data_IF_281958657762
#
_entry.id   IF_281958657762
#
_cell.length_a   1.000
_cell.length_b   1.000
_cell.length_c   1.000
_cell.angle_alpha   90.00
_cell.angle_beta   90.00
_cell.angle_gamma   90.00
#
_symmetry.space_group_name_H-M   'P 1'
#
loop_
_entity.id
_entity.type
_entity.pdbx_description
1 polymer ?
#
# COMPACT_ATOMS: atom_id res chain seq x y z
N UNK A 1 19.33 -7.89 -1.01
CA UNK A 1 17.71 -8.30 -1.37
C UNK A 1 17.85 -9.84 -1.77
N UNK A 2 17.28 -10.92 -0.83
CA UNK A 2 17.34 -12.31 -1.36
C UNK A 2 16.53 -12.58 -2.74
N UNK A 3 16.76 -13.77 -2.87
CA UNK A 3 15.63 -13.97 -3.97
C UNK A 3 14.25 -13.82 -3.59
N UNK A 4 13.19 -13.49 -4.90
CA UNK A 4 11.72 -13.48 -4.20
C UNK A 4 11.24 -14.93 -3.91
N UNK A 5 11.88 -15.72 -3.91
CA UNK A 5 11.44 -17.13 -3.34
C UNK A 5 12.91 -17.80 -2.32
N UNK A 6 12.76 -18.73 -1.24
CA UNK A 6 13.82 -19.31 -1.15
C UNK A 6 13.57 -20.86 -1.38
N UNK A 7 14.16 -21.43 -2.30
CA UNK A 7 14.33 -22.64 -2.89
C UNK A 7 14.97 -23.40 -1.96
N UNK A 8 14.52 -24.67 -1.63
CA UNK A 8 15.43 -26.14 -1.15
C UNK A 8 14.93 -27.35 -1.25
N UNK A 9 15.62 -28.36 -1.35
CA UNK A 9 15.33 -29.43 -1.69
C UNK A 9 15.85 -30.29 -0.19
N UNK A 10 14.47 -31.33 -0.22
CA UNK A 10 14.92 -32.74 0.44
C UNK A 10 14.85 -33.85 -0.06
N UNK A 11 14.16 -34.67 0.74
CA UNK A 11 15.09 -36.43 0.10
C UNK A 11 12.90 -36.68 -0.65
N UNK A 12 12.07 -35.54 -0.44
CA UNK A 12 11.05 -36.09 -0.60
C UNK A 12 10.76 -35.07 -1.96
N UNK A 13 11.43 -34.35 -2.27
CA UNK A 13 11.55 -33.14 -3.10
C UNK A 13 12.01 -32.03 -3.62
N UNK A 14 11.36 -30.81 -3.77
CA UNK A 14 11.49 -29.53 -4.13
C UNK A 14 10.45 -28.79 -3.60
N UNK A 15 10.89 -27.84 -2.50
CA UNK A 15 10.23 -26.88 -1.69
C UNK A 15 10.57 -25.88 -1.93
N UNK A 16 9.27 -24.36 -1.64
CA UNK A 16 9.82 -23.35 -1.85
C UNK A 16 8.82 -22.31 -0.43
N UNK A 17 9.55 -21.20 -0.43
CA UNK A 17 9.23 -20.24 0.58
C UNK A 17 9.04 -19.24 -0.32
N UNK A 18 7.51 -18.00 0.09
CA UNK A 18 7.20 -17.06 -0.29
C UNK A 18 8.37 -15.97 0.42
N UNK A 19 9.44 -15.53 -0.19
CA UNK A 19 10.17 -14.07 0.50
C UNK A 19 10.01 -12.57 -0.42
N UNK A 20 8.54 -12.18 -1.05
CA UNK A 20 7.53 -11.05 -1.31
C UNK A 20 6.68 -11.05 -0.76
N UNK A 21 6.51 -9.98 -1.06
CA UNK A 21 4.54 -9.58 -0.68
C UNK A 21 3.91 -9.74 -1.54
N UNK A 22 4.64 -9.80 -2.78
CA UNK A 22 3.53 -10.11 -4.03
C UNK A 22 3.27 -11.50 -4.31
N UNK A 23 4.42 -12.42 -3.76
CA UNK A 23 3.94 -13.86 -3.89
C UNK A 23 3.18 -14.64 -2.66
N UNK A 24 2.64 -13.58 -2.00
CA UNK A 24 2.28 -14.07 -0.94
C UNK A 24 0.72 -14.22 -1.44
N UNK A 25 -0.06 -15.49 -1.02
CA UNK A 25 -1.79 -15.85 -1.26
C UNK A 25 -1.95 -15.15 -0.67
N UNK A 26 -3.35 -14.84 -0.61
CA UNK A 26 -4.20 -13.67 0.26
C UNK A 26 -4.12 -14.58 1.40
N UNK A 27 -4.35 -15.79 1.78
CA UNK A 27 -4.53 -16.57 3.27
C UNK A 27 -3.12 -16.70 3.77
N UNK A 28 -2.24 -16.05 3.14
CA UNK A 28 -1.05 -16.14 3.76
C UNK A 28 -0.50 -15.27 3.99
N UNK A 29 -0.99 -13.91 3.56
CA UNK A 29 -1.52 -12.50 3.56
C UNK A 29 -1.61 -12.04 5.37
N UNK A 30 -2.74 -13.08 5.12
CA UNK A 30 -4.11 -12.47 6.57
C UNK A 30 -2.75 -13.14 7.66
N UNK A 31 -2.44 -14.63 7.51
CA UNK A 31 -1.74 -14.81 8.84
C UNK A 31 -0.54 -14.49 9.27
N UNK A 32 -0.02 -13.86 8.08
CA UNK A 32 1.44 -13.11 8.66
C UNK A 32 0.75 -11.70 9.24
N UNK A 33 -0.41 -11.04 8.87
CA UNK A 33 -0.93 -10.17 9.28
C UNK A 33 -1.25 -10.68 11.06
N UNK A 34 -1.14 -11.46 11.18
CA UNK A 34 -1.69 -11.93 12.51
C UNK A 34 -0.41 -12.25 13.15
N UNK A 35 0.41 -12.70 12.83
CA UNK A 35 2.05 -12.96 13.13
C UNK A 35 2.60 -11.26 13.51
N UNK A 36 2.29 -10.24 12.19
CA UNK A 36 2.99 -8.79 12.79
C UNK A 36 2.13 -8.40 13.46
N UNK A 37 0.80 -8.60 13.96
CA UNK A 37 0.11 -8.22 15.38
C UNK A 37 0.45 -8.34 16.30
N UNK A 38 0.56 -9.83 16.86
CA UNK A 38 1.09 -10.59 17.92
C UNK A 38 2.38 -9.95 18.43
N UNK A 39 3.60 -9.75 16.87
CA UNK A 39 4.67 -9.18 17.55
C UNK A 39 4.56 -7.86 17.85
N UNK A 40 3.81 -6.62 17.11
CA UNK A 40 3.08 -5.34 17.84
C UNK A 40 3.39 -5.01 19.26
N UNK A 41 2.28 -6.27 19.69
CA UNK A 41 2.03 -6.47 20.92
C UNK A 41 2.74 -6.93 22.09
N UNK A 42 3.88 -7.30 21.39
CA UNK A 42 4.62 -7.76 22.11
C UNK A 42 4.93 -10.01 22.52
N UNK A 43 3.45 -10.48 22.42
CA UNK A 43 3.27 -11.67 22.27
C UNK A 43 4.14 -12.65 21.61
N UNK A 44 5.00 -12.22 20.41
CA UNK A 44 5.86 -12.80 20.25
C UNK A 44 6.95 -11.91 20.14
N UNK A 45 8.63 -12.69 19.16
CA UNK A 45 9.83 -12.08 19.31
C UNK A 45 9.99 -12.09 17.97
N UNK A 46 10.91 -10.56 17.32
CA UNK A 46 11.06 -10.95 15.81
C UNK A 46 11.48 -12.30 15.59
N UNK A 47 12.07 -13.20 15.92
CA UNK A 47 12.98 -14.67 15.26
C UNK A 47 11.56 -15.57 15.57
N UNK A 48 10.52 -15.52 16.80
CA UNK A 48 9.34 -16.11 16.67
C UNK A 48 8.29 -15.72 15.05
N UNK A 49 8.54 -14.69 14.82
CA UNK A 49 7.61 -14.22 14.03
C UNK A 49 7.99 -14.88 12.53
N UNK A 50 9.27 -14.77 12.17
CA UNK A 50 10.71 -15.33 11.10
C UNK A 50 10.00 -17.30 11.18
N UNK A 51 9.96 -17.45 12.09
CA UNK A 51 9.83 -19.10 12.14
C UNK A 51 8.66 -19.21 12.27
N UNK A 52 7.63 -18.88 12.84
CA UNK A 52 5.58 -19.22 12.12
C UNK A 52 5.76 -18.81 10.69
N UNK A 53 6.37 -17.93 10.81
CA UNK A 53 5.74 -17.59 8.69
C UNK A 53 6.52 -18.55 8.03
N UNK A 54 7.98 -19.32 8.35
CA UNK A 54 8.01 -20.33 7.66
C UNK A 54 7.43 -21.48 7.74
N UNK A 55 6.79 -22.01 9.17
CA UNK A 55 5.69 -23.13 9.20
C UNK A 55 4.78 -22.57 8.40
N UNK A 56 4.12 -21.18 8.60
CA UNK A 56 2.68 -21.27 7.88
C UNK A 56 3.11 -21.57 6.18
N UNK A 57 4.30 -20.91 5.86
CA UNK A 57 4.30 -20.94 4.19
C UNK A 57 4.34 -22.58 3.85
N UNK A 58 4.95 -23.12 4.51
CA UNK A 58 5.09 -24.57 4.41
C UNK A 58 4.27 -25.79 5.43
N UNK A 59 3.25 -25.53 5.58
CA UNK A 59 1.90 -25.97 6.19
C UNK A 59 2.41 -26.81 7.31
N UNK A 60 3.60 -26.20 8.40
CA UNK A 60 4.15 -26.98 9.28
C UNK A 60 3.44 -26.88 10.38
N UNK A 61 3.01 -27.78 11.13
CA UNK A 61 2.72 -27.95 12.83
C UNK A 61 3.55 -27.25 14.16
N UNK A 62 3.85 -26.04 14.83
CA UNK A 62 5.01 -26.00 15.15
C UNK A 62 5.24 -26.71 16.04
N UNK A 63 4.49 -27.24 16.86
CA UNK A 63 4.42 -28.33 17.78
C UNK A 63 4.89 -29.36 17.69
N UNK A 64 4.53 -30.30 16.24
CA UNK A 64 4.91 -31.35 15.77
C UNK A 64 6.40 -31.64 15.51
N UNK A 65 6.69 -30.33 15.56
CA UNK A 65 8.60 -30.50 14.98
C UNK A 65 9.41 -30.80 16.21
N UNK A 66 10.49 -31.76 15.89
CA UNK A 66 10.99 -32.55 17.15
C UNK A 66 12.55 -32.88 16.44
N UNK A 67 13.06 -33.04 17.60
CA UNK A 67 14.69 -32.67 17.21
C UNK A 67 15.66 -31.57 16.89
N UNK A 68 16.78 -31.97 17.04
CA UNK A 68 17.91 -30.67 17.21
C UNK A 68 17.87 -29.87 15.25
N UNK A 69 18.26 -31.16 14.49
CA UNK A 69 18.55 -31.02 13.37
C UNK A 69 17.21 -30.21 12.62
N UNK A 70 16.06 -30.53 12.95
CA UNK A 70 14.44 -30.24 12.05
C UNK A 70 14.87 -28.25 13.06
N UNK A 71 15.39 -28.29 14.13
CA UNK A 71 14.79 -26.87 14.66
C UNK A 71 16.06 -25.98 13.97
N UNK A 72 17.29 -26.46 13.73
CA UNK A 72 18.50 -25.98 13.31
C UNK A 72 17.73 -25.65 11.69
N UNK A 73 17.78 -26.56 10.75
CA UNK A 73 17.26 -26.13 9.59
C UNK A 73 15.85 -25.61 9.57
N UNK A 74 14.98 -25.10 10.28
CA UNK A 74 14.09 -24.14 10.75
C UNK A 74 14.59 -22.54 10.67
N UNK A 75 15.50 -22.70 11.84
CA UNK A 75 16.27 -21.65 12.32
C UNK A 75 17.29 -20.91 10.66
N UNK A 76 17.34 -21.71 10.21
CA UNK A 76 18.72 -21.25 8.77
C UNK A 76 17.36 -21.09 7.97
N UNK A 77 15.95 -21.77 8.06
CA UNK A 77 14.85 -21.27 6.43
C UNK A 77 14.94 -19.48 7.17
N UNK A 78 14.64 -19.77 8.11
CA UNK A 78 13.80 -18.43 9.10
C UNK A 78 14.88 -17.15 8.96
N UNK A 79 16.14 -17.57 9.16
CA UNK A 79 16.56 -16.13 9.13
C UNK A 79 17.31 -15.96 7.74
N UNK A 80 16.73 -16.43 6.27
CA UNK A 80 17.16 -15.80 4.85
C UNK A 80 16.11 -15.14 4.67
N UNK A 81 14.84 -14.91 5.97
CA UNK A 81 13.55 -14.35 5.50
C UNK A 81 13.84 -12.78 5.65
N UNK A 82 13.65 -12.08 4.42
CA UNK A 82 14.13 -10.74 4.67
C UNK A 82 13.32 -9.62 3.73
N UNK A 83 12.08 -9.68 3.38
CA UNK A 83 10.77 -9.03 2.74
C UNK A 83 10.52 -8.26 3.74
N UNK A 84 9.88 -8.54 5.40
CA UNK A 84 9.06 -8.35 5.51
C UNK A 84 8.79 -7.37 6.45
N UNK A 85 10.54 -6.40 6.89
CA UNK A 85 10.68 -5.59 7.78
C UNK A 85 11.92 -4.94 6.74
N UNK A 86 11.80 -3.90 6.50
CA UNK A 86 12.89 -2.97 6.32
C UNK A 86 14.13 -2.82 7.02
N UNK A 87 13.99 -2.72 8.42
CA UNK A 87 14.73 -2.84 9.83
C UNK A 87 13.58 -3.14 10.76
N UNK A 88 14.40 -3.48 11.96
CA UNK A 88 13.69 -4.49 13.20
C UNK A 88 12.40 -3.80 13.53
N UNK A 89 12.26 -2.12 13.16
CA UNK A 89 10.64 -1.57 13.70
C UNK A 89 10.25 -1.14 12.69
N UNK A 90 10.97 -1.63 11.22
CA UNK A 90 9.66 -0.84 10.41
C UNK A 90 9.30 -1.93 9.54
N UNK A 91 8.07 -2.31 9.27
CA UNK A 91 7.21 -3.09 8.31
C UNK A 91 7.88 -2.57 6.56
N UNK A 92 8.31 -3.34 6.27
CA UNK A 92 8.78 -3.06 4.36
C UNK A 92 7.33 -3.35 3.78
N UNK A 93 6.75 -1.83 3.96
CA UNK A 93 5.53 -1.82 3.61
C UNK A 93 5.22 -0.33 2.24
N UNK A 94 6.17 -1.01 1.19
CA UNK A 94 5.98 -1.18 -0.11
C UNK A 94 6.20 -1.72 -1.14
N UNK A 95 4.87 -2.07 -1.70
CA UNK A 95 4.85 -3.30 -2.75
C UNK A 95 3.71 -3.17 -3.52
N UNK A 96 3.89 -4.33 -4.69
CA UNK A 96 2.64 -3.64 -5.33
C UNK A 96 1.63 -4.74 -5.67
N UNK A 97 0.73 -5.62 -4.59
CA UNK A 97 0.01 -6.49 -4.96
C UNK A 97 -1.23 -6.41 -4.27
N UNK A 98 -2.17 -6.82 -4.56
CA UNK A 98 -3.71 -6.70 -3.95
C UNK A 98 -3.75 -8.35 -3.33
N UNK A 99 -3.79 -8.04 -2.04
CA UNK A 99 -3.38 -9.12 -1.17
C UNK A 99 -4.79 -9.93 -0.35
N UNK A 100 -6.04 -8.81 -0.49
CA UNK A 100 -7.17 -8.59 0.08
C UNK A 100 -7.75 -8.49 -0.78
N UNK A 101 -8.12 -9.37 -1.96
CA UNK A 101 -8.97 -9.22 -3.30
C UNK A 101 -10.74 -9.15 -2.85
N UNK A 102 -10.50 -10.00 -1.55
CA UNK A 102 -12.16 -10.09 -1.40
C UNK A 102 -12.69 -10.12 0.22
N UNK A 103 -13.86 -9.93 0.45
CA UNK A 103 -14.50 -9.88 1.96
C UNK A 103 -15.17 -10.36 2.33
N UNK A 104 -15.62 -11.33 2.79
CA UNK A 104 -16.55 -12.04 2.96
C UNK A 104 -17.61 -11.28 4.42
N UNK A 105 -18.81 -10.65 4.56
CA UNK A 105 -19.45 -10.10 5.73
C UNK A 105 -20.63 -10.91 5.96
N UNK A 106 -20.66 -11.44 6.68
CA UNK A 106 -22.64 -12.10 6.84
C UNK A 106 -22.58 -13.18 5.99
N UNK A 107 -23.49 -12.99 4.67
CA UNK A 107 -23.71 -13.77 3.42
C UNK A 107 -23.11 -12.58 2.10
N UNK A 108 -22.67 -11.57 1.91
CA UNK A 108 -22.36 -11.26 1.06
C UNK A 108 -20.71 -11.25 0.96
N UNK A 109 -20.14 -11.26 -0.35
CA UNK A 109 -18.94 -10.78 -0.58
C UNK A 109 -18.68 -10.12 -1.69
N UNK A 110 -17.79 -8.99 -0.82
CA UNK A 110 -17.35 -7.43 -1.25
C UNK A 110 -15.95 -7.78 -2.02
N UNK A 111 -16.03 -7.16 -3.34
CA UNK A 111 -14.72 -7.25 -4.21
C UNK A 111 -13.60 -5.50 -4.03
N UNK A 112 -12.56 -6.07 -3.42
CA UNK A 112 -11.83 -4.83 -3.41
C UNK A 112 -11.14 -4.32 -4.60
N UNK A 113 -10.40 -3.21 -4.78
CA UNK A 113 -9.99 -2.82 -5.99
C UNK A 113 -9.15 -4.05 -6.46
N UNK A 114 -8.85 -3.29 -7.68
CA UNK A 114 -7.45 -4.61 -8.38
C UNK A 114 -6.40 -3.28 -8.68
N UNK A 115 -5.18 -4.34 -8.89
CA UNK A 115 -4.03 -3.52 -9.49
C UNK A 115 -3.46 -4.68 -10.43
N UNK A 116 -3.24 -4.37 -11.93
CA UNK A 116 -2.78 -4.93 -12.51
C UNK A 116 -1.46 -4.75 -13.59
N UNK A 117 -0.19 -5.41 -13.60
CA UNK A 117 1.20 -4.73 -14.12
C UNK A 117 1.43 -5.51 -15.22
N UNK A 118 0.38 -6.40 -15.86
CA UNK A 118 1.07 -6.79 -16.69
C UNK A 118 1.23 -5.93 -18.12
N UNK A 119 2.11 -6.96 -19.13
CA UNK A 119 2.71 -5.57 -20.07
C UNK A 119 3.66 -4.68 -19.60
N UNK A 120 4.04 -4.75 -18.52
CA UNK A 120 4.86 -3.49 -17.94
C UNK A 120 4.09 -1.93 -17.45
N UNK A 121 2.66 -1.99 -17.53
CA UNK A 121 1.70 -1.20 -17.19
C UNK A 121 0.62 -1.15 -15.70
N UNK A 122 1.33 -0.43 -15.19
CA UNK A 122 0.28 -0.38 -14.09
C UNK A 122 -0.93 0.59 -14.19
N UNK A 123 -1.60 -0.37 -14.05
CA UNK A 123 -3.47 -0.13 -13.98
C UNK A 123 -4.33 -0.27 -12.75
N UNK A 124 -4.84 0.56 -12.10
CA UNK A 124 -5.65 0.26 -11.03
C UNK A 124 -7.22 0.62 -11.11
N UNK A 125 -8.25 -0.05 -10.76
CA UNK A 125 -9.38 -0.12 -10.52
C UNK A 125 -10.30 1.24 -10.19
N UNK A 126 -9.37 1.66 -9.37
CA UNK A 126 -9.97 2.91 -8.14
C UNK A 126 -9.99 4.44 -8.90
N UNK A 127 -11.26 4.99 -8.20
CA UNK A 127 -11.08 6.25 -9.29
C UNK A 127 -10.83 6.99 -8.51
N UNK A 128 -10.42 8.36 -8.77
CA UNK A 128 -9.64 10.02 -7.84
C UNK A 128 -10.27 9.97 -6.73
N UNK A 129 -11.61 10.49 -6.74
CA UNK A 129 -12.45 10.12 -5.56
C UNK A 129 -12.09 9.14 -4.49
N UNK A 130 -12.42 7.84 -4.82
CA UNK A 130 -12.10 7.05 -4.07
C UNK A 130 -10.63 6.84 -3.52
N UNK A 131 -9.95 7.20 -4.19
CA UNK A 131 -8.23 6.97 -4.12
C UNK A 131 -8.06 8.38 -2.87
N UNK A 132 -8.28 9.48 -2.89
CA UNK A 132 -8.53 10.37 -2.29
C UNK A 132 -9.37 10.40 -0.97
N UNK A 133 -10.39 9.91 -1.10
CA UNK A 133 -10.61 9.27 0.47
C UNK A 133 -10.15 8.10 1.45
N UNK A 134 -9.83 7.46 0.79
CA UNK A 134 -9.04 6.08 1.41
C UNK A 134 -8.17 6.59 1.67
N UNK A 135 -6.99 7.58 0.88
CA UNK A 135 -5.63 7.73 1.15
C UNK A 135 -5.59 8.90 2.49
N UNK A 136 -6.86 9.71 2.70
CA UNK A 136 -7.13 10.63 3.76
C UNK A 136 -7.42 9.66 4.98
N UNK A 137 -7.77 8.38 4.99
CA UNK A 137 -7.84 7.89 6.12
C UNK A 137 -7.00 6.90 6.65
N UNK A 138 -5.45 6.91 5.59
CA UNK A 138 -4.42 6.30 6.03
C UNK A 138 -3.73 7.09 7.46
N UNK A 139 -3.54 6.34 8.31
CA UNK A 139 -2.66 7.32 9.77
C UNK A 139 -3.95 7.49 11.04
N UNK A 140 -5.38 7.23 10.72
CA UNK A 140 -5.93 7.46 11.27
C UNK A 140 -6.63 6.22 12.61
N UNK A 141 -7.15 6.78 13.35
CA UNK A 141 -7.73 5.83 14.68
C UNK A 141 -8.44 4.61 14.21
N UNK A 142 -8.40 3.33 14.67
CA UNK A 142 -8.93 2.18 14.64
C UNK A 142 -10.37 2.17 14.04
N UNK A 143 -11.34 2.97 15.16
CA UNK A 143 -12.78 3.52 14.83
C UNK A 143 -12.81 3.85 13.25
N UNK A 144 -12.03 4.06 12.52
CA UNK A 144 -12.26 5.17 11.12
C UNK A 144 -11.92 3.81 10.43
N UNK A 145 -11.55 2.82 10.32
CA UNK A 145 -11.03 1.55 9.62
C UNK A 145 -12.45 0.70 8.96
N UNK A 146 -13.75 1.19 9.23
CA UNK A 146 -14.93 0.32 8.41
C UNK A 146 -15.04 1.59 7.56
N UNK A 147 -14.94 2.55 7.54
CA UNK A 147 -15.05 3.44 6.44
C UNK A 147 -13.63 3.42 5.55
N UNK A 148 -12.69 3.13 5.83
CA UNK A 148 -11.09 2.69 4.87
C UNK A 148 -11.90 1.58 3.90
N UNK A 149 -12.24 0.56 4.31
CA UNK A 149 -12.74 -1.05 4.30
C UNK A 149 -13.78 -0.31 2.96
N UNK A 150 -14.81 0.31 3.48
CA UNK A 150 -16.18 0.79 2.36
C UNK A 150 -15.68 1.50 1.37
N UNK A 151 -14.46 2.27 1.47
CA UNK A 151 -14.54 3.35 0.42
C UNK A 151 -13.98 1.82 -0.77
N UNK A 152 -12.83 0.85 -0.01
CA UNK A 152 -11.60 0.61 -0.78
C UNK A 152 -12.85 -0.76 -1.45
N UNK A 153 -13.99 -1.44 -0.82
CA UNK A 153 -14.63 -2.52 -1.51
C UNK A 153 -16.04 -2.26 -1.23
N UNK A 154 -16.28 -0.88 -1.88
CA UNK A 154 -17.31 -0.43 -2.74
C UNK A 154 -17.77 -0.86 -4.26
N UNK A 155 -18.81 -1.24 -4.36
CA UNK A 155 -19.53 -2.50 -4.94
C UNK A 155 -20.25 -2.18 -6.54
N UNK A 156 -20.20 -0.33 -6.60
CA UNK A 156 -21.11 0.18 -7.30
C UNK A 156 -20.72 1.24 -7.94
N UNK A 157 -20.95 2.53 -8.58
CA UNK A 157 -20.16 3.47 -8.79
C UNK A 157 -19.97 4.20 -7.50
N UNK A 158 -18.34 4.55 -7.36
CA UNK A 158 -18.62 5.20 -6.00
C UNK A 158 -19.26 6.46 -5.81
N UNK A 159 -19.46 6.63 -4.37
CA UNK A 159 -19.89 7.69 -3.88
C UNK A 159 -18.89 7.84 -2.49
N UNK A 160 -18.60 9.18 -1.67
CA UNK A 160 -18.30 9.11 -0.48
C UNK A 160 -19.55 9.34 0.65
N UNK A 161 -20.43 9.77 0.34
CA UNK A 161 -22.13 8.95 1.31
C UNK A 161 -22.39 7.72 1.22
N UNK A 162 -22.12 7.07 -0.03
CA UNK A 162 -22.39 5.47 -0.16
C UNK A 162 -21.59 4.78 0.60
N UNK A 163 -20.32 5.39 1.06
CA UNK A 163 -19.39 4.74 1.29
C UNK A 163 -19.42 5.13 2.93
N UNK A 164 -20.17 5.76 3.08
CA UNK A 164 -20.58 5.97 4.62
C UNK A 164 -21.44 5.73 4.97
N UNK A 165 -22.48 5.15 4.41
CA UNK A 165 -23.73 4.12 4.83
C UNK A 165 -23.22 3.02 4.96
N UNK A 166 -22.45 2.27 3.68
CA UNK A 166 -21.72 0.97 4.11
C UNK A 166 -20.93 0.44 4.71
N UNK A 167 -20.23 1.70 5.33
CA UNK A 167 -19.07 1.64 6.65
C UNK A 167 -20.00 0.63 7.97
N UNK A 168 -20.85 0.87 7.92
CA UNK A 168 -21.76 0.31 8.98
C UNK A 168 -21.13 -1.39 9.06
N UNK A 169 -21.81 -2.16 7.63
CA UNK A 169 -21.26 -3.57 7.69
C UNK A 169 -20.26 -4.03 8.00
N UNK A 170 -19.02 -2.70 7.60
CA UNK A 170 -17.78 -3.41 8.49
C UNK A 170 -17.09 -3.18 9.81
N UNK A 171 -18.19 -2.61 10.69
CA UNK A 171 -18.03 -2.53 12.11
C UNK A 171 -17.44 -3.76 13.06
N UNK A 172 -18.08 -4.90 12.37
CA UNK A 172 -17.93 -6.04 13.11
C UNK A 172 -16.45 -7.13 12.74
N UNK A 173 -16.14 -6.30 12.02
CA UNK A 173 -15.15 -6.96 10.97
C UNK A 173 -14.16 -7.47 11.96
N UNK A 174 -13.11 -8.31 12.19
CA UNK A 174 -12.29 -8.77 12.95
C UNK A 174 -10.82 -7.17 12.98
N UNK A 175 -10.31 -6.61 13.31
CA UNK A 175 -10.04 -5.77 13.99
C UNK A 175 -8.42 -5.89 12.76
N UNK A 176 -7.94 -7.35 13.14
CA UNK A 176 -6.76 -7.36 12.40
C UNK A 176 -6.63 -7.44 10.77
N UNK A 177 -7.96 -8.35 10.46
CA UNK A 177 -8.28 -7.96 9.02
C UNK A 177 -8.93 -6.67 8.52
N UNK A 178 -8.91 -5.52 9.39
CA UNK A 178 -9.74 -4.11 8.77
C UNK A 178 -7.59 -3.67 8.61
N UNK A 179 -7.03 -3.71 9.99
CA UNK A 179 -5.56 -3.56 9.63
C UNK A 179 -4.58 -4.35 8.66
N UNK A 180 -5.10 -5.45 8.14
CA UNK A 180 -4.01 -6.60 7.32
C UNK A 180 -4.63 -5.36 5.94
N UNK A 181 -6.01 -4.61 5.37
CA UNK A 181 -6.25 -4.16 4.35
C UNK A 181 -5.96 -3.02 3.97
N UNK A 182 -5.62 -1.90 5.38
CA UNK A 182 -5.10 -0.93 5.93
C UNK A 182 -3.46 -0.96 5.07
N UNK A 183 -3.25 -1.72 5.54
CA UNK A 183 -1.76 -2.35 5.07
C UNK A 183 -1.54 -2.40 3.92
N UNK A 184 -2.04 -3.36 3.38
CA UNK A 184 -2.28 -3.92 1.85
C UNK A 184 -2.53 -2.31 1.04
N UNK A 185 -3.14 -1.26 1.23
CA UNK A 185 -3.84 0.14 0.36
C UNK A 185 -2.28 0.83 0.60
N UNK A 186 -2.16 1.12 2.05
CA UNK A 186 -1.23 1.88 2.19
C UNK A 186 0.24 1.54 1.77
N UNK A 187 0.88 -0.06 1.49
CA UNK A 187 1.57 -0.39 0.48
C UNK A 187 1.81 -0.31 -0.89
N UNK A 188 0.55 0.06 -1.19
CA UNK A 188 0.29 0.57 -2.71
C UNK A 188 0.25 1.73 -2.89
N UNK A 189 -0.08 2.43 -1.85
CA UNK A 189 0.12 3.83 -1.98
C UNK A 189 1.40 4.32 -1.51
N UNK A 190 2.60 3.81 -0.70
CA UNK A 190 3.59 3.86 -0.94
C UNK A 190 4.56 3.56 -1.91
N UNK A 191 4.15 2.70 -2.79
CA UNK A 191 4.39 2.26 -4.03
C UNK A 191 4.66 2.85 -4.85
N UNK A 192 3.32 3.71 -5.18
CA UNK A 192 2.74 4.88 -6.15
C UNK A 192 3.94 5.84 -5.88
N UNK A 193 4.05 6.50 -4.70
CA UNK A 193 4.78 7.74 -4.29
C UNK A 193 6.02 7.42 -4.25
N UNK A 194 6.60 6.11 -4.25
CA UNK A 194 7.92 5.96 -4.08
C UNK A 194 8.82 5.34 -4.88
N UNK A 195 8.26 4.49 -5.59
CA UNK A 195 8.42 3.26 -6.84
C UNK A 195 8.20 3.93 -8.18
N UNK A 196 7.58 5.19 -8.67
CA UNK A 196 7.44 4.96 -9.75
C UNK A 196 7.12 6.79 -10.42
N UNK A 197 6.68 7.07 -11.46
CA UNK A 197 6.76 8.38 -11.80
C UNK A 197 6.41 9.67 -10.92
N UNK A 198 5.10 9.05 -10.36
CA UNK A 198 4.45 9.85 -9.97
C UNK A 198 5.11 10.22 -8.23
N UNK A 199 6.97 9.99 -8.19
CA UNK A 199 7.23 10.40 -6.80
C UNK A 199 7.37 11.48 -6.36
N UNK A 200 6.79 12.82 -7.90
CA UNK A 200 7.02 14.35 -7.15
C UNK A 200 5.75 14.75 -6.70
N UNK A 201 5.02 13.64 -6.93
CA UNK A 201 3.64 14.29 -6.24
C UNK A 201 3.76 13.98 -4.68
N UNK A 202 5.14 13.14 -4.31
CA UNK A 202 4.93 13.29 -3.01
C UNK A 202 5.66 14.44 -2.08
N UNK A 203 4.72 15.08 -1.54
CA UNK A 203 5.86 16.46 -0.75
C UNK A 203 6.06 15.82 0.39
N UNK A 204 7.28 16.61 0.48
CA UNK A 204 7.77 16.20 1.94
C UNK A 204 8.33 17.15 2.95
N UNK A 205 7.25 18.24 2.76
CA UNK A 205 7.30 19.58 3.81
C UNK A 205 6.48 18.92 4.93
N UNK A 206 7.09 18.00 5.86
CA UNK A 206 6.82 18.58 7.40
C UNK A 206 8.09 17.87 7.99
N UNK A 207 8.52 18.72 8.95
CA UNK A 207 9.46 18.73 9.82
C UNK A 207 8.85 17.99 10.94
N UNK A 208 7.39 17.30 10.66
CA UNK A 208 7.03 16.26 12.21
C UNK A 208 6.78 14.78 11.14
N UNK A 209 7.14 13.62 11.61
CA UNK A 209 6.95 12.15 11.29
C UNK A 209 5.56 11.81 10.57
N UNK A 210 4.91 12.64 9.24
CA UNK A 210 4.44 12.46 8.84
C UNK A 210 4.04 13.15 7.68
N UNK A 211 4.15 12.42 6.42
CA UNK A 211 4.34 13.00 5.23
C UNK A 211 3.24 13.89 5.09
N UNK A 212 3.38 15.15 4.66
CA UNK A 212 1.68 15.99 4.12
C UNK A 212 1.45 15.68 2.67
N UNK A 213 0.30 14.80 2.22
CA UNK A 213 -0.33 14.63 0.90
C UNK A 213 -1.71 14.76 1.65
N UNK A 214 -2.08 15.51 1.91
CA UNK A 214 -3.91 15.82 2.08
C UNK A 214 -4.32 16.97 1.34
N UNK A 215 -3.41 18.33 1.48
CA UNK A 215 -3.73 19.72 0.63
C UNK A 215 -3.99 19.80 -0.57
N UNK A 216 -2.97 19.09 -1.54
CA UNK A 216 -2.77 19.26 -3.22
C UNK A 216 -3.91 18.23 -3.83
N UNK A 217 -3.94 17.38 -3.43
CA UNK A 217 -4.96 15.94 -4.20
C UNK A 217 -6.49 16.70 -4.18
N UNK A 218 -6.65 16.57 -3.00
CA UNK A 218 -8.30 17.18 -3.39
C UNK A 218 -8.92 18.23 -3.93
N UNK A 219 -8.42 19.25 -3.42
CA UNK A 219 -8.13 20.94 -4.03
C UNK A 219 -8.14 20.78 -5.77
N UNK A 220 -7.18 19.89 -6.25
CA UNK A 220 -6.46 19.58 -7.61
C UNK A 220 -8.09 19.14 -8.31
N UNK A 221 -8.71 18.56 -7.78
CA UNK A 221 -10.02 18.04 -8.78
C UNK A 221 -11.05 19.00 -9.01
N UNK A 222 -11.21 20.21 -8.32
CA UNK A 222 -11.56 21.37 -8.83
C UNK A 222 -11.11 22.16 -9.69
N UNK A 223 -9.57 22.13 -9.54
CA UNK A 223 -8.75 22.86 -10.33
C UNK A 223 -8.99 22.37 -11.79
N UNK A 224 -8.61 21.09 -12.03
CA UNK A 224 -8.89 20.53 -13.17
C UNK A 224 -10.01 20.53 -13.59
N UNK A 225 -11.67 20.62 -13.12
CA UNK A 225 -13.05 20.65 -13.54
C UNK A 225 -12.58 22.66 -13.46
N UNK A 226 -11.97 23.58 -13.20
CA UNK A 226 -12.15 24.79 -13.77
C UNK A 226 -11.26 24.91 -15.03
N UNK A 227 -10.11 24.11 -15.66
CA UNK A 227 -9.67 24.15 -16.33
C UNK A 227 -10.19 23.48 -17.77
N UNK A 228 -11.27 23.33 -17.29
CA UNK A 228 -12.23 22.34 -18.76
C UNK A 228 -12.00 21.44 -18.90
N UNK A 229 -11.46 20.59 -18.31
CA UNK A 229 -11.12 19.14 -18.07
C UNK A 229 -12.32 17.90 -17.87
N UNK A 230 -13.36 18.66 -17.52
CA UNK A 230 -14.56 17.74 -17.36
C UNK A 230 -15.15 18.66 -16.11
N UNK A 231 -16.79 18.44 -15.91
CA UNK A 231 -17.25 18.36 -14.60
C UNK A 231 -16.88 17.87 -13.48
N UNK A 232 -16.65 18.54 -11.99
CA UNK A 232 -16.52 17.83 -11.38
C UNK A 232 -16.79 16.18 -11.02
N UNK A 233 -18.13 15.70 -11.55
CA UNK A 233 -18.29 14.31 -11.34
C UNK A 233 -17.37 13.58 -12.42
N UNK A 234 -16.87 13.59 -13.45
CA UNK A 234 -16.57 13.47 -14.49
C UNK A 234 -14.94 13.17 -14.26
N UNK A 235 -14.57 14.40 -13.24
CA UNK A 235 -13.32 14.07 -12.44
C UNK A 235 -12.21 13.61 -11.28
N UNK A 236 -14.03 13.55 -10.70
CA UNK A 236 -13.81 12.28 -9.53
C UNK A 236 -14.18 10.97 -10.06
N UNK A 237 -14.54 10.84 -10.73
CA UNK A 237 -14.84 8.94 -11.40
C UNK A 237 -13.68 8.74 -12.71
N UNK A 238 -12.61 9.68 -12.58
CA UNK A 238 -11.80 9.08 -13.19
C UNK A 238 -10.73 8.38 -12.68
N UNK A 239 -10.34 7.44 -13.88
CA UNK A 239 -9.14 6.30 -13.16
C UNK A 239 -8.08 7.16 -12.42
N UNK A 240 -7.52 6.21 -11.58
CA UNK A 240 -6.67 7.36 -10.65
C UNK A 240 -5.23 7.20 -11.15
N UNK A 241 -4.94 6.19 -12.18
CA UNK A 241 -3.74 6.27 -12.57
C UNK A 241 -3.71 7.38 -13.62
N UNK A 242 -4.68 8.07 -14.24
CA UNK A 242 -4.79 8.75 -15.66
C UNK A 242 -4.55 10.32 -14.57
N UNK A 243 -5.46 9.93 -13.62
CA UNK A 243 -5.99 11.38 -12.86
C UNK A 243 -4.26 12.10 -12.01
N UNK A 244 -3.54 11.08 -11.61
CA UNK A 244 -2.24 11.17 -11.02
C UNK A 244 -1.46 11.64 -12.04
N UNK A 245 -1.57 11.03 -13.05
CA UNK A 245 -0.54 11.24 -14.72
C UNK A 245 -1.01 12.60 -15.24
N UNK A 246 -2.33 13.47 -14.95
CA UNK A 246 -2.87 14.58 -15.30
C UNK A 246 -1.91 15.81 -14.16
N UNK A 247 -2.02 14.98 -12.80
CA UNK A 247 -1.36 16.20 -11.75
C UNK A 247 -0.02 16.40 -12.09
N UNK A 248 0.44 15.18 -12.58
CA UNK A 248 2.15 15.30 -12.66
C UNK A 248 2.80 15.92 -13.58
N UNK A 249 1.58 15.77 -14.67
CA UNK A 249 1.73 16.73 -15.86
C UNK A 249 2.11 18.16 -15.40
N UNK A 250 0.81 18.99 -14.96
CA UNK A 250 1.05 20.23 -14.73
C UNK A 250 1.80 20.24 -13.37
N UNK A 251 1.88 19.43 -12.74
CA UNK A 251 3.50 20.30 -11.72
C UNK A 251 4.48 20.35 -12.51
N UNK A 252 5.10 19.36 -13.35
CA UNK A 252 5.98 19.60 -14.19
C UNK A 252 6.28 20.73 -14.99
N UNK A 253 4.78 21.11 -16.02
CA UNK A 253 4.57 22.45 -16.61
C UNK A 253 5.14 23.39 -15.97
N UNK A 254 4.19 23.73 -14.16
CA UNK A 254 4.60 24.97 -13.57
C UNK A 254 5.65 24.37 -13.43
N UNK A 255 6.93 23.48 -12.70
CA UNK A 255 8.05 24.31 -12.32
C UNK A 255 8.64 24.72 -14.30
N UNK A 256 9.06 24.27 -14.93
CA UNK A 256 9.19 24.89 -15.89
C UNK A 256 9.02 26.29 -16.66
N UNK A 257 7.28 26.34 -16.43
CA UNK A 257 7.28 27.27 -16.33
C UNK A 257 7.95 28.95 -15.84
N UNK A 258 7.92 28.62 -14.31
CA UNK A 258 8.34 29.47 -13.39
C UNK A 258 10.29 29.65 -14.03
N UNK A 259 10.48 28.44 -13.95
CA UNK A 259 12.09 28.60 -14.57
C UNK A 259 12.27 29.80 -15.91
N UNK A 260 11.56 29.28 -16.86
CA UNK A 260 11.62 30.37 -18.18
C UNK A 260 11.35 31.73 -17.45
N UNK A 261 10.70 31.87 -16.52
CA UNK A 261 10.20 33.62 -15.79
C UNK A 261 11.41 34.14 -15.34
N UNK A 262 12.33 32.68 -14.90
CA UNK A 262 14.15 32.92 -14.45
C UNK A 262 13.73 33.20 -12.92
N UNK A 263 13.03 32.56 -12.27
CA UNK A 263 12.76 32.39 -10.42
C UNK A 263 14.13 31.13 -10.38
N UNK A 264 14.48 31.21 -9.21
CA UNK A 264 15.90 30.76 -8.70
C UNK A 264 15.30 29.35 -8.34
N UNK A 265 16.14 28.79 -7.90
CA UNK A 265 15.66 26.95 -7.83
C UNK A 265 14.95 27.22 -6.05
N UNK A 266 15.62 27.98 -5.27
CA UNK A 266 15.03 27.93 -4.14
C UNK A 266 13.44 28.84 -4.10
N UNK A 267 13.22 29.44 -4.70
CA UNK A 267 12.20 30.02 -5.15
C UNK A 267 10.96 29.30 -5.58
N UNK A 268 11.24 28.18 -6.50
CA UNK A 268 10.46 27.21 -6.94
C UNK A 268 10.26 26.14 -6.18
N UNK A 269 11.33 25.60 -5.17
CA UNK A 269 11.24 24.88 -4.05
C UNK A 269 10.44 25.40 -2.80
N UNK A 270 10.14 26.75 -2.92
CA UNK A 270 8.77 27.42 -1.86
C UNK A 270 7.75 27.44 -2.28
N UNK A 271 7.64 27.79 -3.80
CA UNK A 271 6.08 27.69 -4.60
C UNK A 271 5.71 26.37 -4.62
N UNK A 272 6.60 25.37 -4.53
CA UNK A 272 6.07 24.11 -5.37
C UNK A 272 5.93 23.25 -4.10
N UNK A 273 6.63 23.51 -2.88
CA UNK A 273 7.15 22.39 -2.14
C UNK A 273 8.12 21.30 -2.40
N UNK A 274 8.48 21.31 -3.87
CA UNK A 274 9.53 20.43 -4.23
C UNK A 274 11.21 20.61 -3.61
N UNK A 275 11.37 19.46 -3.10
CA UNK A 275 12.80 19.38 -3.14
C UNK A 275 13.74 20.16 -4.23
N UNK A 276 15.22 20.73 -4.20
CA UNK A 276 15.80 21.35 -4.95
C UNK A 276 16.26 19.94 -6.04
N UNK A 277 16.67 19.22 -5.56
CA UNK A 277 16.89 17.97 -6.06
C UNK A 277 15.88 17.48 -6.62
N UNK A 278 15.01 17.21 -6.57
CA UNK A 278 13.45 16.74 -7.35
C UNK A 278 12.92 18.00 -8.36
N UNK A 279 13.49 19.02 -8.26
CA UNK A 279 13.32 20.51 -9.27
C UNK A 279 14.83 20.56 -10.55
N UNK A 280 15.47 19.97 -10.17
CA UNK A 280 16.87 19.59 -11.03
C UNK A 280 16.37 18.74 -12.12
N UNK A 281 15.57 17.34 -11.67
CA UNK A 281 15.39 15.96 -12.13
C UNK A 281 14.23 16.77 -13.34
N UNK A 282 13.32 17.83 -13.34
CA UNK A 282 12.21 18.12 -14.08
C UNK A 282 12.61 19.01 -15.01
N UNK A 283 13.95 19.74 -14.57
CA UNK A 283 14.51 20.67 -15.71
C UNK A 283 15.81 20.03 -16.56
#
# INVERSE_FOLDING_TARGET
>A
MNAPVIIFETTLGEYSIPNSWERLSPMLYLELCRLLHKYAIGEISYRELHLYYVCLALDLEPQKIKGITARENLYLLSAQIDFIFKDMNVINNCFLAQLVPTLIVGNRLFSSYTIHTDFETLTCSLTAIQFIDAYGLLGCSVEKLPLLVAILYYPEKYTSEGAHMLSQTFVDVDPVILQAITLNFQAFSNYLFTRTRFNILYLKKSKDHKPSISIGMAESLYNLSADGLGDVDVIEQMPVIKYLTILRKKLIESVTAMNEVGLDLVEISDKTGLSIKMIKMIL
#
